data_IF_056027964248
#
_entry.id   IF_056027964248
#
_cell.length_a   1.000
_cell.length_b   1.000
_cell.length_c   1.000
_cell.angle_alpha   90.00
_cell.angle_beta   90.00
_cell.angle_gamma   90.00
#
_symmetry.space_group_name_H-M   'P 1'
#
loop_
_entity.id
_entity.type
_entity.pdbx_description
1 polymer ?
#
# COMPACT_ATOMS: atom_id res chain seq x y z
N UNK A 1 -6.54 0.80 39.96
CA UNK A 1 -5.40 1.53 38.63
C UNK A 1 -6.45 2.46 38.06
N UNK A 2 -6.50 3.88 38.36
CA UNK A 2 -6.70 5.07 37.56
C UNK A 2 -6.78 4.54 36.64
N UNK A 3 -8.06 4.93 35.70
CA UNK A 3 -7.41 4.68 34.19
C UNK A 3 -7.04 6.06 33.73
N UNK A 4 -5.76 6.14 33.10
CA UNK A 4 -5.51 7.22 32.52
C UNK A 4 -5.85 8.16 31.32
N UNK A 5 -5.88 9.54 31.79
CA UNK A 5 -6.52 10.83 31.44
C UNK A 5 -6.44 10.58 29.87
N UNK A 6 -5.41 10.07 29.23
CA UNK A 6 -5.37 10.41 27.97
C UNK A 6 -5.15 9.35 26.89
N UNK A 7 -5.94 9.54 25.73
CA UNK A 7 -6.15 8.05 25.16
C UNK A 7 -5.20 8.02 23.95
N UNK A 8 -4.26 8.13 24.10
CA UNK A 8 -2.69 7.37 23.09
C UNK A 8 -2.52 6.48 22.72
N UNK A 9 -2.63 5.84 21.49
CA UNK A 9 -2.16 4.90 20.79
C UNK A 9 -0.88 4.95 21.40
N UNK A 10 -0.12 3.40 21.73
CA UNK A 10 1.27 2.84 21.55
C UNK A 10 2.04 3.09 20.43
N UNK A 11 3.05 3.53 20.48
CA UNK A 11 4.42 4.51 19.67
C UNK A 11 4.72 3.07 18.38
N UNK A 12 3.93 1.99 18.44
CA UNK A 12 4.15 1.03 17.16
C UNK A 12 4.23 1.70 16.06
N UNK A 13 3.75 2.14 15.89
CA UNK A 13 4.18 2.92 14.09
C UNK A 13 5.50 3.18 14.14
N UNK A 14 5.84 4.19 14.95
CA UNK A 14 7.34 4.78 15.47
C UNK A 14 7.98 3.75 15.76
N UNK A 15 8.05 2.34 16.10
CA UNK A 15 8.80 1.05 16.45
C UNK A 15 9.22 0.75 14.85
N UNK A 16 7.50 0.75 14.41
CA UNK A 16 7.68 -0.54 12.69
C UNK A 16 8.82 0.67 12.05
N UNK A 17 8.68 1.60 11.65
CA UNK A 17 9.45 2.98 10.93
C UNK A 17 10.73 2.60 11.19
N UNK A 18 11.12 2.76 13.19
CA UNK A 18 12.53 2.36 13.21
C UNK A 18 13.20 1.42 12.23
N UNK A 19 12.31 0.19 12.61
CA UNK A 19 12.91 -1.08 11.84
C UNK A 19 13.21 -1.03 9.87
N UNK A 20 12.10 -0.19 9.48
CA UNK A 20 11.82 -0.21 8.14
C UNK A 20 13.33 1.47 7.50
N UNK A 21 13.28 1.83 8.53
CA UNK A 21 14.73 3.32 8.44
C UNK A 21 15.78 2.04 8.46
N UNK A 22 16.01 0.99 9.36
CA UNK A 22 17.44 0.74 9.30
C UNK A 22 17.41 -0.46 8.36
N UNK A 23 16.46 -1.12 7.71
CA UNK A 23 17.14 -1.54 6.66
C UNK A 23 17.19 -0.59 5.27
N UNK A 24 16.51 0.22 5.40
CA UNK A 24 16.73 0.84 4.28
C UNK A 24 17.73 1.60 4.44
N UNK A 25 18.46 2.46 5.17
CA UNK A 25 19.85 2.45 5.31
C UNK A 25 21.01 1.73 5.03
N UNK A 26 20.61 0.21 5.34
CA UNK A 26 21.79 -0.48 4.69
C UNK A 26 21.40 -1.01 3.14
N UNK A 27 20.59 -0.46 2.52
CA UNK A 27 20.12 -1.15 1.11
C UNK A 27 19.65 -0.07 -0.13
N UNK A 28 19.25 1.28 0.24
CA UNK A 28 18.95 2.62 -0.33
C UNK A 28 19.31 3.63 -0.27
N UNK A 29 19.69 4.01 1.16
CA UNK A 29 19.79 4.63 1.61
C UNK A 29 21.22 5.66 1.82
N UNK A 30 21.44 6.78 1.64
CA UNK A 30 23.06 7.16 1.99
C UNK A 30 24.12 5.99 2.94
N UNK A 31 23.65 5.54 3.68
CA UNK A 31 24.91 4.56 4.00
C UNK A 31 25.39 3.28 3.47
N UNK A 32 24.12 3.10 2.39
CA UNK A 32 24.44 2.03 1.58
C UNK A 32 25.02 2.94 -0.02
N UNK A 33 24.86 3.75 0.07
CA UNK A 33 25.43 4.67 -1.24
C UNK A 33 26.90 4.75 -0.61
N UNK A 34 27.55 4.98 0.21
CA UNK A 34 29.16 5.22 0.99
C UNK A 34 29.82 3.96 0.66
N UNK A 35 29.06 2.85 1.21
CA UNK A 35 29.19 1.55 1.58
C UNK A 35 29.52 0.71 -0.24
N UNK A 36 28.87 1.29 -1.09
CA UNK A 36 28.83 0.48 -2.55
C UNK A 36 30.00 1.53 -3.50
N UNK A 37 30.28 3.01 -2.93
CA UNK A 37 31.53 3.56 -3.32
C UNK A 37 32.72 3.90 -2.79
N UNK A 38 32.87 2.98 -1.71
CA UNK A 38 33.89 2.47 -1.25
C UNK A 38 34.60 1.00 -1.84
N UNK A 39 33.41 0.10 -2.32
CA UNK A 39 34.04 -1.02 -3.32
C UNK A 39 34.20 -0.70 -4.96
N UNK A 40 34.35 0.41 -5.30
CA UNK A 40 34.05 1.18 -6.78
C UNK A 40 35.59 1.41 -6.88
N UNK A 41 36.16 1.59 -8.40
CA UNK A 41 36.75 2.42 -8.42
C UNK A 41 37.28 4.19 -8.87
N UNK A 42 37.79 4.90 -7.81
CA UNK A 42 37.37 6.08 -7.51
C UNK A 42 37.65 6.81 -8.68
N UNK A 43 39.06 6.73 -9.39
CA UNK A 43 38.99 7.58 -10.37
C UNK A 43 38.17 7.47 -11.96
N UNK A 44 37.27 6.21 -12.15
CA UNK A 44 36.63 5.88 -13.18
C UNK A 44 35.21 6.79 -11.93
N UNK A 45 35.03 6.43 -11.25
CA UNK A 45 33.41 7.01 -10.78
C UNK A 45 33.47 8.74 -10.59
N UNK A 46 34.82 9.45 -10.58
CA UNK A 46 35.29 11.05 -10.71
C UNK A 46 35.46 11.09 -12.56
N UNK A 47 35.90 10.24 -13.27
CA UNK A 47 35.80 10.40 -14.89
C UNK A 47 33.97 10.39 -15.17
N UNK A 48 33.39 9.58 -14.99
CA UNK A 48 31.44 9.37 -15.34
C UNK A 48 30.93 10.50 -15.12
N UNK A 49 31.34 11.20 -13.32
CA UNK A 49 30.60 12.48 -13.03
C UNK A 49 31.18 13.32 -14.02
N UNK A 50 32.63 13.80 -14.05
CA UNK A 50 32.69 14.48 -14.91
C UNK A 50 32.62 15.14 -16.44
N UNK A 51 32.15 13.54 -17.13
CA UNK A 51 31.28 13.43 -18.01
C UNK A 51 29.87 13.95 -18.19
N UNK A 52 29.28 13.45 -17.08
CA UNK A 52 27.61 14.28 -17.02
C UNK A 52 27.16 15.33 -16.40
N UNK A 53 28.48 15.58 -15.45
CA UNK A 53 28.17 17.15 -15.16
C UNK A 53 28.89 18.43 -15.66
N UNK A 54 28.82 19.40 -15.20
CA UNK A 54 29.71 20.73 -15.47
C UNK A 54 30.64 21.06 -14.43
N UNK A 55 32.11 20.67 -14.36
CA UNK A 55 32.97 21.32 -13.57
C UNK A 55 32.72 22.16 -12.53
N UNK A 56 32.21 23.44 -12.69
CA UNK A 56 31.44 24.65 -11.63
C UNK A 56 30.43 23.74 -10.63
N UNK A 57 29.61 21.99 -10.97
CA UNK A 57 28.80 22.09 -10.26
C UNK A 57 29.64 20.77 -9.25
N UNK A 58 30.48 20.44 -9.49
CA UNK A 58 31.44 19.16 -8.99
C UNK A 58 32.04 20.01 -7.96
N UNK A 59 32.65 21.52 -8.40
CA UNK A 59 33.57 21.97 -7.15
C UNK A 59 32.70 22.80 -6.64
N UNK A 60 31.25 23.17 -6.25
CA UNK A 60 30.22 23.61 -5.90
C UNK A 60 30.04 22.59 -4.80
N UNK A 61 30.00 21.66 -5.25
CA UNK A 61 29.55 20.26 -4.62
C UNK A 61 31.13 20.00 -3.56
N UNK A 62 32.13 20.26 -4.30
CA UNK A 62 33.47 20.04 -3.10
C UNK A 62 33.56 20.92 -2.40
N UNK A 63 33.11 21.85 -2.58
CA UNK A 63 33.70 23.67 -1.62
C UNK A 63 32.54 23.19 -0.23
N UNK A 64 31.75 22.27 -0.24
CA UNK A 64 31.31 21.82 0.89
C UNK A 64 31.58 20.42 1.75
N UNK A 65 32.71 20.20 1.06
CA UNK A 65 33.47 19.02 1.40
C UNK A 65 32.77 17.73 1.29
N UNK A 66 32.11 17.40 -0.24
CA UNK A 66 31.42 16.49 -0.63
C UNK A 66 31.67 16.21 -1.88
N UNK A 67 31.65 14.79 -2.16
CA UNK A 67 32.11 14.13 -3.38
C UNK A 67 30.99 13.80 -4.24
N UNK A 68 31.42 13.98 -5.47
CA UNK A 68 30.19 14.23 -5.97
C UNK A 68 28.98 13.09 -6.14
N UNK A 69 28.87 12.16 -6.20
CA UNK A 69 28.15 10.95 -5.78
C UNK A 69 27.17 11.30 -4.47
N UNK A 70 27.49 11.87 -3.76
CA UNK A 70 26.96 12.44 -2.70
C UNK A 70 25.06 13.33 -3.13
N UNK A 71 25.23 13.69 -4.50
CA UNK A 71 24.32 14.36 -4.67
C UNK A 71 23.99 13.81 -6.39
N UNK A 72 25.26 13.56 -6.99
CA UNK A 72 25.02 13.76 -8.82
C UNK A 72 25.26 12.34 -8.69
N UNK A 73 24.19 11.57 -9.68
CA UNK A 73 23.99 9.91 -9.93
C UNK A 73 25.01 9.73 -10.88
N UNK A 74 25.88 8.68 -10.79
CA UNK A 74 26.84 8.16 -12.34
C UNK A 74 26.07 6.87 -12.55
N UNK A 75 26.36 6.46 -13.71
CA UNK A 75 25.58 5.00 -14.24
C UNK A 75 26.44 3.61 -13.62
N UNK A 76 27.76 3.90 -13.23
CA UNK A 76 28.33 2.86 -12.40
C UNK A 76 27.95 2.63 -10.71
N UNK A 77 27.28 3.52 -10.54
CA UNK A 77 26.70 3.20 -8.95
C UNK A 77 25.34 2.82 -8.81
N UNK A 78 24.56 2.85 -10.14
CA UNK A 78 23.25 1.97 -10.16
C UNK A 78 23.44 0.82 -10.87
N UNK A 79 24.33 0.75 -11.51
CA UNK A 79 25.21 -0.38 -11.99
C UNK A 79 25.40 -1.55 -10.74
N UNK A 80 26.14 -1.23 -10.05
CA UNK A 80 26.72 -1.46 -8.73
C UNK A 80 25.55 -2.06 -7.74
N UNK A 81 24.56 -1.17 -7.36
CA UNK A 81 23.59 -1.01 -6.66
C UNK A 81 22.20 -0.25 -7.16
N UNK A 82 21.38 -0.87 -7.65
CA UNK A 82 19.92 -0.37 -8.41
C UNK A 82 18.95 0.51 -7.62
N UNK A 83 19.28 -0.45 -5.78
CA UNK A 83 18.20 -0.26 -5.34
C UNK A 83 18.49 1.54 -4.45
N UNK A 84 19.65 1.76 -5.18
CA UNK A 84 19.94 3.35 -4.61
C UNK A 84 19.25 4.19 -5.55
N UNK A 85 18.57 3.90 -6.28
CA UNK A 85 17.83 4.89 -7.20
C UNK A 85 16.51 5.74 -6.16
N UNK A 86 16.30 4.87 -5.12
CA UNK A 86 15.51 5.44 -4.11
C UNK A 86 16.50 6.23 -3.26
N UNK A 87 17.50 6.47 -3.22
CA UNK A 87 17.92 7.50 -2.36
C UNK A 87 18.31 8.92 -3.21
N UNK A 88 18.75 8.76 -4.48
CA UNK A 88 18.59 10.16 -5.18
C UNK A 88 16.93 10.69 -5.59
N UNK A 89 15.91 9.61 -5.82
CA UNK A 89 15.09 10.02 -5.72
C UNK A 89 14.13 11.15 -4.67
N UNK A 90 14.56 10.09 -3.75
CA UNK A 90 13.81 10.91 -2.30
C UNK A 90 14.90 12.25 -1.75
N UNK A 91 16.02 12.09 -2.55
CA UNK A 91 16.98 13.36 -2.04
C UNK A 91 16.42 14.79 -3.46
N UNK A 92 15.56 13.95 -4.33
CA UNK A 92 15.21 15.09 -5.29
C UNK A 92 13.91 15.33 -4.82
N UNK A 93 13.32 15.19 -4.15
CA UNK A 93 11.91 15.37 -3.23
C UNK A 93 10.72 14.24 -4.22
N UNK A 94 11.28 13.61 -4.79
CA UNK A 94 9.95 12.64 -5.86
C UNK A 94 9.25 11.98 -4.97
N UNK A 95 8.09 11.30 -4.88
CA UNK A 95 7.68 10.16 -4.15
C UNK A 95 7.51 9.20 -5.95
N UNK A 96 7.37 7.63 -5.11
CA UNK A 96 7.41 6.57 -6.22
C UNK A 96 6.18 7.06 -7.09
N UNK A 97 5.12 7.15 -6.47
CA UNK A 97 3.67 7.52 -7.27
C UNK A 97 4.02 8.70 -8.54
N UNK A 98 4.85 9.88 -8.18
CA UNK A 98 5.21 10.71 -9.11
C UNK A 98 6.00 9.92 -10.05
N UNK A 99 7.20 9.78 -9.55
CA UNK A 99 8.45 9.11 -10.28
C UNK A 99 7.86 8.23 -11.28
N UNK A 100 7.37 7.10 -10.75
CA UNK A 100 6.90 6.24 -11.37
C UNK A 100 5.27 6.27 -11.95
N UNK A 101 5.28 7.40 -12.63
CA UNK A 101 3.18 7.86 -12.82
C UNK A 101 3.85 7.10 -14.23
N UNK A 102 2.78 7.18 -14.94
CA UNK A 102 2.21 6.74 -16.50
C UNK A 102 2.72 8.05 -17.03
N UNK A 103 3.53 7.94 -18.15
CA UNK A 103 3.57 9.12 -18.97
C UNK A 103 5.31 9.32 -18.72
N UNK A 104 5.53 9.32 -17.50
CA UNK A 104 6.96 9.97 -17.02
C UNK A 104 8.17 9.01 -17.89
N UNK A 105 7.98 7.76 -18.46
CA UNK A 105 8.86 6.44 -19.06
C UNK A 105 9.90 6.69 -17.94
N UNK A 106 9.51 6.57 -16.66
CA UNK A 106 10.70 5.68 -15.39
C UNK A 106 10.11 4.49 -15.01
N UNK A 107 8.84 4.19 -15.74
CA UNK A 107 8.26 2.63 -14.89
C UNK A 107 9.26 1.61 -15.03
N UNK A 108 10.04 1.88 -15.98
CA UNK A 108 11.29 0.48 -16.96
C UNK A 108 12.03 0.78 -15.54
N UNK A 109 12.13 1.32 -14.76
CA UNK A 109 13.43 1.52 -13.42
C UNK A 109 12.79 1.05 -11.87
N UNK A 110 11.36 0.78 -12.56
CA UNK A 110 10.89 0.47 -10.78
C UNK A 110 11.47 -0.70 -10.13
N UNK A 111 11.58 -1.80 -10.61
CA UNK A 111 11.66 -3.07 -10.49
C UNK A 111 13.40 -2.98 -10.10
N UNK A 112 14.41 -1.80 -10.59
CA UNK A 112 15.58 -2.15 -10.26
C UNK A 112 15.63 -1.21 -8.99
N UNK A 113 14.66 -0.31 -8.59
CA UNK A 113 14.79 0.54 -7.22
C UNK A 113 14.05 -0.52 -6.18
N UNK A 114 13.01 -1.27 -6.28
CA UNK A 114 12.10 -1.97 -5.17
C UNK A 114 13.14 -3.08 -5.32
N UNK A 115 13.46 -3.84 -6.10
CA UNK A 115 14.30 -5.10 -6.03
C UNK A 115 15.56 -5.52 -6.39
N UNK A 116 16.59 -4.56 -6.92
CA UNK A 116 17.78 -4.22 -6.95
C UNK A 116 18.14 -4.97 -8.69
N UNK A 117 16.77 -5.11 -9.60
CA UNK A 117 17.13 -6.08 -10.84
C UNK A 117 16.83 -4.71 -11.98
N UNK A 118 17.76 -4.33 -12.79
CA UNK A 118 18.60 -3.79 -13.63
C UNK A 118 17.44 -4.89 -15.13
N UNK A 119 16.20 -4.55 -15.60
CA UNK A 119 15.88 -5.12 -16.96
C UNK A 119 17.09 -4.37 -17.99
N UNK A 120 16.75 -5.13 -19.07
CA UNK A 120 17.48 -4.76 -20.67
C UNK A 120 17.06 -3.33 -20.89
N UNK A 121 16.04 -3.30 -21.26
CA UNK A 121 15.41 -1.41 -21.31
C UNK A 121 15.79 -0.59 -20.39
N UNK A 122 16.03 -1.15 -19.28
CA UNK A 122 16.22 -0.53 -18.48
C UNK A 122 17.92 -0.24 -18.50
N UNK A 123 19.12 -1.10 -18.27
CA UNK A 123 20.30 -0.90 -18.37
C UNK A 123 20.75 -0.02 -19.96
N UNK A 124 19.70 0.16 -21.06
CA UNK A 124 20.42 0.71 -21.95
C UNK A 124 19.87 2.39 -22.07
N UNK A 125 19.21 2.58 -20.85
CA UNK A 125 18.68 3.89 -20.50
C UNK A 125 19.24 4.39 -19.42
N UNK A 126 20.32 3.66 -18.83
CA UNK A 126 20.80 4.45 -17.47
C UNK A 126 21.45 5.61 -17.57
N UNK A 127 22.44 5.81 -18.78
CA UNK A 127 22.79 7.07 -18.95
C UNK A 127 21.79 8.13 -18.91
N UNK A 128 20.64 8.06 -19.69
CA UNK A 128 19.64 9.12 -19.66
C UNK A 128 19.04 9.54 -18.55
N UNK A 129 18.93 8.37 -17.75
CA UNK A 129 18.22 8.81 -16.55
C UNK A 129 19.11 9.44 -15.41
N UNK A 130 20.71 9.04 -15.58
CA UNK A 130 21.48 9.90 -15.07
C UNK A 130 21.87 11.31 -15.44
N UNK A 131 21.50 11.35 -16.83
CA UNK A 131 21.68 12.86 -17.36
C UNK A 131 20.41 13.64 -16.88
N UNK A 132 19.32 13.26 -16.87
CA UNK A 132 18.05 13.46 -16.22
C UNK A 132 17.95 13.96 -15.11
N UNK A 133 18.40 13.15 -14.10
CA UNK A 133 18.27 13.37 -12.77
C UNK A 133 19.26 13.97 -12.46
N UNK A 134 20.75 14.16 -12.88
CA UNK A 134 21.67 15.31 -12.55
C UNK A 134 21.03 16.66 -12.70
N UNK A 135 20.25 16.54 -13.83
CA UNK A 135 19.80 18.05 -14.27
C UNK A 135 18.86 18.77 -13.07
N UNK A 136 18.34 18.16 -12.32
CA UNK A 136 17.51 18.13 -11.48
C UNK A 136 18.26 18.34 -10.16
N UNK A 137 19.59 17.68 -10.19
CA UNK A 137 19.67 17.76 -8.86
C UNK A 137 21.06 18.56 -8.67
N UNK A 138 21.32 19.45 -9.69
CA UNK A 138 22.13 20.78 -10.04
C UNK A 138 20.97 22.14 -9.93
N UNK A 139 20.21 21.87 -9.79
CA UNK A 139 19.01 22.95 -10.12
C UNK A 139 18.11 23.05 -8.28
N UNK A 140 18.59 21.72 -7.76
CA UNK A 140 18.74 21.73 -5.82
C UNK A 140 19.63 22.54 -5.76
N UNK A 141 21.06 21.92 -5.60
CA UNK A 141 22.53 22.63 -5.43
C UNK A 141 22.19 24.15 -5.57
N UNK A 142 21.65 24.50 -6.73
CA UNK A 142 21.78 25.94 -7.25
C UNK A 142 20.62 26.61 -6.38
N UNK A 143 19.32 26.22 -5.83
CA UNK A 143 18.31 26.62 -4.95
C UNK A 143 18.73 26.96 -3.98
N UNK A 144 19.85 26.11 -2.97
CA UNK A 144 20.43 25.96 -1.87
C UNK A 144 21.54 26.24 -1.05
N UNK A 145 21.53 27.89 -2.15
CA UNK A 145 23.62 28.21 -2.64
C UNK A 145 23.53 29.44 -1.15
N UNK A 146 22.25 29.66 -0.29
CA UNK A 146 22.76 29.77 1.04
C UNK A 146 22.58 29.54 1.86
N UNK A 147 22.74 27.68 2.10
CA UNK A 147 22.70 26.87 2.62
C UNK A 147 24.69 26.02 3.22
N UNK A 148 24.06 25.92 4.54
CA UNK A 148 25.53 24.75 4.79
C UNK A 148 25.09 23.40 4.13
N UNK A 149 25.43 22.58 3.39
CA UNK A 149 25.44 21.40 3.07
C UNK A 149 26.34 20.64 3.07
N UNK A 150 26.07 19.48 4.19
CA UNK A 150 26.85 18.30 4.39
C UNK A 150 26.18 17.12 4.17
N UNK A 151 27.16 16.06 4.51
CA UNK A 151 26.48 14.56 4.26
C UNK A 151 24.89 14.49 5.36
N UNK A 152 25.32 14.66 6.31
CA UNK A 152 23.91 14.85 7.16
C UNK A 152 22.36 15.57 7.00
N UNK A 153 22.74 16.54 6.16
CA UNK A 153 21.78 17.63 5.69
C UNK A 153 21.33 16.91 4.67
N UNK A 154 22.18 16.43 3.46
CA UNK A 154 21.40 15.48 2.53
C UNK A 154 20.54 14.43 2.73
N UNK A 155 21.13 13.63 3.34
CA UNK A 155 20.60 12.36 4.51
C UNK A 155 19.00 12.71 4.87
N UNK A 156 19.19 14.03 6.11
CA UNK A 156 17.84 14.59 6.42
C UNK A 156 16.74 15.11 5.36
N UNK A 157 17.55 15.42 4.32
CA UNK A 157 16.79 15.54 3.28
C UNK A 157 15.81 14.87 2.49
N UNK A 158 16.76 13.95 2.35
CA UNK A 158 16.17 12.31 1.76
C UNK A 158 15.13 11.85 2.52
N UNK A 159 15.31 11.85 3.87
CA UNK A 159 14.74 11.53 5.41
C UNK A 159 13.40 11.86 4.98
N UNK A 160 13.04 13.23 4.52
CA UNK A 160 11.85 13.83 4.68
C UNK A 160 10.69 13.48 3.71
N UNK A 161 11.32 13.00 2.40
CA UNK A 161 10.34 12.32 1.09
C UNK A 161 10.21 10.76 2.00
N UNK A 162 10.92 10.43 2.50
CA UNK A 162 10.66 8.96 3.08
C UNK A 162 9.60 8.80 4.23
N UNK A 163 9.81 9.68 4.82
CA UNK A 163 8.75 9.53 5.73
C UNK A 163 7.05 9.35 5.55
N UNK A 164 6.80 10.78 4.44
CA UNK A 164 5.38 10.06 3.88
C UNK A 164 5.13 8.75 3.62
N UNK A 165 6.08 8.09 2.36
CA UNK A 165 6.13 6.69 2.06
C UNK A 165 5.73 5.72 2.35
N UNK A 166 7.10 5.61 3.77
CA UNK A 166 6.70 4.49 4.92
C UNK A 166 4.91 4.84 5.92
N UNK A 167 4.69 5.94 5.88
CA UNK A 167 3.20 6.07 6.06
C UNK A 167 2.49 5.40 5.42
N UNK A 168 2.30 6.08 4.00
CA UNK A 168 1.35 5.50 2.94
C UNK A 168 1.84 3.72 2.60
N UNK A 169 2.94 3.16 2.90
CA UNK A 169 3.11 1.91 2.65
C UNK A 169 2.47 1.08 3.85
N UNK A 170 2.29 1.79 4.94
CA UNK A 170 1.85 1.16 6.00
C UNK A 170 0.23 1.22 6.21
N UNK A 171 -0.23 1.92 5.73
CA UNK A 171 -1.76 2.14 5.65
C UNK A 171 -2.34 1.40 4.23
N UNK A 172 -1.54 1.06 3.23
CA UNK A 172 -1.83 -0.10 2.52
C UNK A 172 -1.68 -1.25 3.39
N UNK A 173 -0.83 -1.80 3.76
CA UNK A 173 -0.67 -3.12 4.84
C UNK A 173 -1.88 -3.12 5.58
N UNK A 174 -2.41 -1.99 6.16
CA UNK A 174 -3.60 -2.26 6.86
C UNK A 174 -4.80 -2.36 6.16
N UNK A 175 -5.32 -1.74 5.14
CA UNK A 175 -5.80 -2.31 4.06
C UNK A 175 -5.92 -3.47 3.46
N UNK A 176 -4.68 -3.84 3.20
CA UNK A 176 -4.91 -5.98 2.86
C UNK A 176 -5.41 -6.21 4.28
N UNK A 177 -4.63 -6.30 5.02
CA UNK A 177 -4.91 -6.89 6.48
C UNK A 177 -6.25 -7.03 6.76
N UNK A 178 -7.24 -5.78 6.66
CA UNK A 178 -8.07 -5.78 7.07
C UNK A 178 -8.98 -6.46 6.05
N UNK A 179 -8.87 -6.82 4.43
CA UNK A 179 -9.81 -7.14 3.53
C UNK A 179 -9.43 -8.80 3.63
N UNK A 180 -8.16 -9.41 4.24
CA UNK A 180 -7.78 -10.77 4.12
C UNK A 180 -8.63 -11.02 5.65
N UNK A 181 -8.91 -10.03 7.25
CA UNK A 181 -9.32 -10.36 8.13
C UNK A 181 -10.91 -11.31 7.62
N UNK A 182 -11.66 -9.53 6.76
CA UNK A 182 -12.79 -9.72 6.38
C UNK A 182 -12.94 -11.39 5.82
N UNK A 183 -12.21 -11.79 4.83
CA UNK A 183 -12.16 -12.82 3.58
C UNK A 183 -12.01 -13.84 4.48
N UNK A 184 -11.28 -13.92 5.81
CA UNK A 184 -11.09 -14.88 6.82
C UNK A 184 -12.73 -15.20 7.36
N UNK A 185 -12.75 -14.44 8.09
CA UNK A 185 -14.57 -14.01 8.67
C UNK A 185 -15.74 -14.88 7.66
N UNK A 186 -15.39 -14.28 6.22
CA UNK A 186 -16.27 -15.00 5.29
C UNK A 186 -16.20 -16.54 5.12
N UNK A 187 -14.93 -16.89 5.54
CA UNK A 187 -14.83 -18.04 5.33
C UNK A 187 -15.05 -19.15 6.45
N UNK A 188 -15.14 -18.41 7.63
CA UNK A 188 -15.54 -19.62 8.89
C UNK A 188 -16.87 -19.29 8.06
N UNK A 189 -17.49 -18.70 7.99
CA UNK A 189 -19.19 -18.53 7.99
C UNK A 189 -19.56 -19.56 7.47
N UNK A 190 -19.15 -19.41 6.54
CA UNK A 190 -19.44 -20.40 4.84
C UNK A 190 -18.18 -22.09 5.40
N UNK A 191 -17.92 -22.05 6.23
CA UNK A 191 -17.27 -23.49 6.31
C UNK A 191 -17.79 -24.89 6.49
N UNK A 192 -19.05 -24.78 6.81
CA UNK A 192 -20.17 -25.86 7.11
C UNK A 192 -20.11 -26.68 5.79
N UNK A 193 -20.43 -25.64 4.92
CA UNK A 193 -20.67 -26.16 3.38
C UNK A 193 -19.25 -26.63 2.47
N UNK A 194 -17.87 -26.31 3.04
CA UNK A 194 -16.97 -27.16 2.53
C UNK A 194 -16.60 -26.22 1.19
N UNK A 195 -16.02 -25.19 1.53
CA UNK A 195 -15.23 -24.13 0.30
C UNK A 195 -14.36 -25.02 -0.13
N UNK A 196 -13.97 -24.68 -1.47
CA UNK A 196 -12.67 -25.48 -1.89
C UNK A 196 -11.77 -23.97 -2.41
N UNK A 197 -11.18 -23.73 -1.61
CA UNK A 197 -9.89 -22.23 -1.71
C UNK A 197 -9.02 -22.12 -2.72
N UNK A 198 -8.54 -21.46 -3.29
CA UNK A 198 -7.75 -21.46 -4.48
C UNK A 198 -7.01 -20.18 -4.31
N UNK A 199 -5.85 -19.61 -4.13
CA UNK A 199 -5.71 -17.81 -3.59
C UNK A 199 -6.82 -17.65 -2.85
N UNK A 200 -6.71 -16.77 -3.40
CA UNK A 200 -7.70 -15.63 -2.81
C UNK A 200 -9.55 -15.83 -3.16
N UNK A 201 -9.53 -16.97 -3.76
CA UNK A 201 -11.11 -17.30 -4.53
C UNK A 201 -11.33 -18.56 -3.01
N UNK A 202 -12.65 -18.73 -3.58
CA UNK A 202 -13.35 -19.71 -2.40
C UNK A 202 -15.01 -20.36 -3.34
N UNK A 203 -14.83 -21.73 -3.77
CA UNK A 203 -15.98 -21.61 -4.40
C UNK A 203 -16.68 -22.68 -3.72
N UNK A 204 -17.77 -23.12 -3.37
CA UNK A 204 -18.70 -23.76 -3.10
C UNK A 204 -20.11 -23.75 -3.03
N UNK A 205 -20.76 -24.58 -3.14
CA UNK A 205 -22.11 -25.11 -3.45
C UNK A 205 -23.80 -24.51 -2.90
N UNK A 206 -24.28 -23.83 -3.07
CA UNK A 206 -25.54 -23.40 -2.18
C UNK A 206 -26.41 -24.25 -1.56
N UNK A 207 -27.50 -24.61 -1.01
CA UNK A 207 -28.46 -25.05 -0.72
C UNK A 207 -29.71 -25.67 -2.06
N UNK A 208 -29.10 -25.22 -3.41
CA UNK A 208 -29.81 -25.00 -4.54
C UNK A 208 -28.81 -26.20 -5.32
N UNK A 209 -27.65 -26.22 -4.60
CA UNK A 209 -26.90 -26.78 -5.58
C UNK A 209 -25.99 -26.05 -6.87
N UNK A 210 -26.20 -24.69 -6.85
CA UNK A 210 -25.70 -23.68 -7.56
C UNK A 210 -24.30 -23.27 -6.77
N UNK A 211 -23.40 -23.29 -7.78
CA UNK A 211 -21.87 -22.65 -7.22
C UNK A 211 -22.02 -21.42 -6.83
N UNK A 212 -21.60 -21.00 -5.79
CA UNK A 212 -21.00 -19.98 -4.93
C UNK A 212 -19.88 -19.67 -5.27
N UNK A 213 -19.38 -18.28 -5.98
CA UNK A 213 -17.67 -17.53 -5.76
C UNK A 213 -17.56 -16.48 -5.00
N UNK A 214 -16.97 -16.76 -3.57
CA UNK A 214 -16.35 -15.80 -2.90
C UNK A 214 -14.73 -15.02 -3.21
N UNK A 215 -15.02 -14.25 -3.85
CA UNK A 215 -13.18 -12.96 -4.18
C UNK A 215 -12.90 -12.22 -3.74
N UNK A 216 -11.63 -12.00 -3.40
CA UNK A 216 -11.01 -11.12 -3.26
C UNK A 216 -10.82 -10.24 -4.40
N UNK A 217 -11.48 -8.72 -4.62
CA UNK A 217 -11.34 -8.42 -6.06
C UNK A 217 -10.08 -7.11 -5.78
N UNK A 218 -10.24 -6.55 -7.03
CA UNK A 218 -9.67 -5.26 -6.87
C UNK A 218 -10.38 -3.74 -6.20
N UNK A 219 -12.04 -4.26 -6.94
CA UNK A 219 -13.20 -2.85 -6.83
C UNK A 219 -14.27 -3.84 -7.00
N UNK A 220 -15.10 -3.91 -6.18
CA UNK A 220 -14.90 -3.70 -4.55
C UNK A 220 -14.07 -4.89 -3.93
N UNK A 221 -14.15 -5.04 -2.66
CA UNK A 221 -12.58 -5.32 -2.52
C UNK A 221 -12.47 -6.99 -2.07
N UNK A 222 -14.21 -7.24 -2.22
CA UNK A 222 -14.90 -8.50 -1.62
C UNK A 222 -16.06 -8.43 -2.48
N UNK A 223 -16.15 -9.73 -3.51
CA UNK A 223 -17.30 -10.37 -4.14
C UNK A 223 -17.86 -11.57 -3.70
N UNK A 224 -19.29 -11.42 -3.56
CA UNK A 224 -19.82 -12.58 -3.77
C UNK A 224 -20.68 -13.08 -4.84
N UNK A 225 -20.66 -14.15 -5.58
CA UNK A 225 -21.48 -14.21 -7.30
C UNK A 225 -21.85 -15.60 -6.88
N UNK A 226 -23.19 -15.66 -7.34
CA UNK A 226 -23.73 -17.04 -7.67
C UNK A 226 -23.84 -17.16 -9.38
N UNK A 227 -22.85 -18.88 -9.20
CA UNK A 227 -23.15 -18.83 -10.59
C UNK A 227 -24.25 -19.27 -11.24
N UNK A 228 -24.43 -19.09 -12.35
CA UNK A 228 -25.68 -19.87 -13.64
C UNK A 228 -25.40 -20.57 -14.35
N UNK A 229 -25.99 -22.00 -15.22
CA UNK A 229 -25.52 -22.49 -15.98
C UNK A 229 -26.47 -22.22 -17.63
N UNK A 230 -27.25 -21.16 -17.37
CA UNK A 230 -27.60 -20.68 -18.63
C UNK A 230 -28.10 -18.94 -18.70
N UNK A 231 -28.25 -18.29 -17.33
CA UNK A 231 -28.51 -16.70 -17.83
C UNK A 231 -27.38 -15.54 -17.04
N UNK A 232 -26.20 -16.11 -17.23
CA UNK A 232 -24.78 -15.26 -16.58
C UNK A 232 -24.71 -15.39 -15.64
N UNK A 233 -24.10 -14.80 -14.29
CA UNK A 233 -23.87 -14.73 -13.19
C UNK A 233 -24.62 -13.82 -12.08
N UNK A 234 -25.16 -14.32 -10.90
CA UNK A 234 -25.62 -13.40 -10.50
C UNK A 234 -24.94 -12.66 -9.13
N UNK A 235 -24.65 -11.52 -9.20
CA UNK A 235 -23.96 -10.92 -8.16
C UNK A 235 -24.68 -10.82 -6.97
N UNK A 236 -24.08 -11.33 -5.84
CA UNK A 236 -25.21 -10.95 -4.71
C UNK A 236 -24.59 -10.20 -3.52
N UNK A 237 -23.44 -9.75 -3.07
CA UNK A 237 -22.80 -8.51 -2.21
C UNK A 237 -21.32 -8.16 -2.40
N UNK A 238 -21.49 -6.81 -2.53
CA UNK A 238 -19.96 -6.41 -3.08
C UNK A 238 -19.70 -5.90 -1.67
N UNK A 239 -18.16 -6.26 -1.23
CA UNK A 239 -18.01 -5.37 0.13
C UNK A 239 -16.67 -4.38 -0.27
N UNK A 240 -16.74 -3.51 0.61
CA UNK A 240 -15.52 -2.30 0.53
C UNK A 240 -15.38 -2.52 2.06
N UNK A 241 -13.76 -2.62 2.12
CA UNK A 241 -13.38 -2.52 3.56
C UNK A 241 -12.67 -1.16 3.55
N UNK A 242 -12.42 -0.26 4.41
CA UNK A 242 -11.73 0.70 4.72
C UNK A 242 -11.36 0.38 6.07
N UNK A 243 -10.11 -0.08 6.26
CA UNK A 243 -9.72 -0.77 7.80
C UNK A 243 -8.72 -0.10 8.52
N UNK A 244 -8.91 1.41 7.50
CA UNK A 244 -7.59 2.34 8.45
C UNK A 244 -8.41 3.03 9.74
N UNK A 245 -7.39 3.16 10.59
CA UNK A 245 -8.21 3.96 12.46
C UNK A 245 -8.12 5.44 12.05
N UNK A 246 -7.83 5.91 11.10
CA UNK A 246 -7.74 7.47 11.40
C UNK A 246 -9.49 8.14 11.34
N UNK A 247 -9.65 8.44 12.61
CA UNK A 247 -11.31 9.02 12.55
C UNK A 247 -11.60 10.30 11.80
N UNK A 248 -10.49 10.83 11.70
CA UNK A 248 -10.63 12.04 11.31
C UNK A 248 -10.92 11.98 9.60
N UNK A 249 -10.49 11.22 8.68
CA UNK A 249 -10.52 10.84 7.48
C UNK A 249 -11.48 9.90 7.39
N UNK A 250 -12.54 9.56 8.71
CA UNK A 250 -13.95 8.60 7.66
C UNK A 250 -14.89 9.07 6.72
N UNK A 251 -15.22 10.36 6.72
CA UNK A 251 -15.90 10.85 5.74
C UNK A 251 -15.43 10.96 4.37
N UNK A 252 -13.99 11.27 3.89
CA UNK A 252 -13.15 10.39 2.92
C UNK A 252 -13.27 9.35 2.56
N UNK A 253 -13.40 8.65 3.54
CA UNK A 253 -13.48 6.68 3.80
C UNK A 253 -14.80 6.37 2.80
N UNK A 254 -15.64 6.94 3.15
CA UNK A 254 -17.38 6.42 2.98
C UNK A 254 -17.35 6.84 1.89
N UNK A 255 -16.75 8.47 1.47
CA UNK A 255 -17.13 8.51 0.00
C UNK A 255 -16.34 8.28 -1.45
N UNK A 256 -15.58 7.59 -0.93
CA UNK A 256 -14.66 6.30 -1.55
C UNK A 256 -15.49 5.06 -1.69
N UNK A 257 -16.02 4.48 -0.91
CA UNK A 257 -16.69 3.14 -1.02
C UNK A 257 -17.81 3.84 -1.67
N UNK A 258 -18.49 4.91 -1.25
CA UNK A 258 -19.88 5.30 -2.31
C UNK A 258 -19.67 5.11 -3.97
N UNK A 259 -18.09 4.98 -4.34
CA UNK A 259 -18.08 5.50 -5.33
C UNK A 259 -17.57 3.90 -5.73
N UNK A 260 -17.10 2.97 -5.14
CA UNK A 260 -16.57 1.16 -5.49
C UNK A 260 -18.01 0.81 -5.76
N UNK A 261 -19.54 1.46 -4.18
CA UNK A 261 -20.39 0.35 -4.43
C UNK A 261 -21.41 1.14 -5.75
N UNK A 262 -21.15 2.28 -6.39
CA UNK A 262 -21.91 2.59 -7.21
C UNK A 262 -21.15 1.85 -9.12
N UNK A 263 -19.81 1.60 -8.87
CA UNK A 263 -19.18 0.73 -9.80
C UNK A 263 -20.05 -0.68 -9.85
N UNK A 264 -20.43 -1.46 -8.32
CA UNK A 264 -21.04 -2.48 -7.89
C UNK A 264 -22.65 -2.58 -8.56
N UNK A 265 -23.17 -1.44 -8.12
CA UNK A 265 -24.56 -1.61 -9.08
C UNK A 265 -24.60 -1.63 -10.41
N UNK A 266 -23.81 -0.84 -11.43
CA UNK A 266 -23.64 -0.86 -12.08
C UNK A 266 -23.60 -2.21 -12.57
N UNK A 267 -22.64 -3.47 -12.12
CA UNK A 267 -22.71 -4.67 -12.57
C UNK A 267 -23.97 -5.83 -11.50
N UNK A 268 -24.40 -4.95 -11.02
CA UNK A 268 -25.91 -5.30 -10.87
C UNK A 268 -25.88 -6.60 -9.48
N UNK A 269 -24.80 -5.62 -8.70
CA UNK A 269 -24.76 -6.06 -7.09
C UNK A 269 -26.44 -6.29 -6.66
N UNK A 270 -26.62 -7.00 -6.15
CA UNK A 270 -27.71 -6.55 -4.95
C UNK A 270 -27.65 -5.99 -3.40
N UNK A 271 -26.73 -6.47 -2.96
CA UNK A 271 -26.30 -5.84 -1.84
C UNK A 271 -24.26 -5.10 -1.83
N UNK A 272 -24.23 -3.72 -1.14
CA UNK A 272 -23.63 -3.03 -1.03
C UNK A 272 -23.07 -3.04 0.30
N UNK A 273 -22.05 -3.52 0.96
CA UNK A 273 -21.55 -3.30 2.31
C UNK A 273 -20.04 -2.64 2.62
N UNK A 274 -20.26 -1.72 3.59
CA UNK A 274 -19.40 -1.06 4.11
C UNK A 274 -18.59 -1.36 5.40
N UNK A 275 -17.17 -1.96 5.32
CA UNK A 275 -16.75 -2.53 6.67
C UNK A 275 -15.53 -1.43 6.92
N UNK A 276 -15.88 -0.38 8.09
CA UNK A 276 -14.80 0.81 8.76
C UNK A 276 -14.43 -0.07 10.04
N UNK A 277 -13.37 0.49 10.16
CA UNK A 277 -11.81 0.32 10.79
C UNK A 277 -12.13 1.56 12.44
N UNK A 278 -12.95 2.50 12.88
CA UNK A 278 -12.85 3.43 13.63
C UNK A 278 -13.94 2.99 14.65
N UNK A 279 -13.84 3.67 15.68
CA UNK A 279 -13.79 3.24 17.65
C UNK A 279 -15.74 3.42 16.76
N UNK A 280 -15.97 4.89 16.40
CA UNK A 280 -17.14 5.14 16.40
C UNK A 280 -17.85 5.73 15.09
N UNK A 281 -18.68 4.75 14.34
CA UNK A 281 -19.47 5.43 13.23
C UNK A 281 -20.43 6.06 13.42
N UNK A 282 -21.33 7.82 13.00
CA UNK A 282 -22.86 7.63 13.22
C UNK A 282 -23.52 6.83 11.71
N UNK A 283 -23.98 6.19 12.17
CA UNK A 283 -25.08 5.29 11.18
C UNK A 283 -25.66 6.85 9.68
N UNK A 284 -26.33 8.09 10.60
CA UNK A 284 -27.05 8.71 9.67
C UNK A 284 -26.11 9.04 8.79
N UNK A 285 -25.01 9.99 9.24
CA UNK A 285 -24.05 10.58 8.76
C UNK A 285 -23.53 9.82 7.70
N UNK A 286 -23.17 8.68 7.92
CA UNK A 286 -22.29 7.48 7.00
C UNK A 286 -23.50 6.95 5.67
N UNK A 287 -24.85 6.91 6.08
CA UNK A 287 -25.91 6.69 4.89
C UNK A 287 -26.07 7.67 4.32
N UNK A 288 -25.78 9.15 4.86
CA UNK A 288 -25.43 10.56 3.97
C UNK A 288 -24.80 9.84 2.70
N UNK A 289 -23.49 9.99 3.30
CA UNK A 289 -22.28 10.17 2.49
C UNK A 289 -21.85 8.53 1.36
N UNK A 290 -22.40 7.38 1.97
CA UNK A 290 -22.99 6.26 1.10
C UNK A 290 -23.99 5.96 1.33
N UNK A 291 -25.21 6.61 0.08
CA UNK A 291 -26.53 5.81 -0.12
C UNK A 291 -26.46 4.58 -0.33
N UNK A 292 -25.74 4.26 -1.13
CA UNK A 292 -25.42 3.38 -1.96
C UNK A 292 -25.42 1.86 -0.63
N UNK A 293 -24.94 2.08 -0.48
CA UNK A 293 -24.43 0.87 0.93
C UNK A 293 -25.47 1.09 1.69
N UNK A 294 -25.79 -0.92 2.03
CA UNK A 294 -26.68 -0.65 2.42
C UNK A 294 -26.84 -1.49 4.19
N UNK A 295 -25.22 -1.76 4.25
CA UNK A 295 -25.01 -2.24 5.47
C UNK A 295 -23.54 -1.84 5.87
N UNK A 296 -23.61 -0.96 7.43
CA UNK A 296 -22.22 -0.38 7.36
C UNK A 296 -21.71 -1.42 8.72
N UNK A 297 -20.77 -1.77 8.73
CA UNK A 297 -20.18 -2.35 10.41
C UNK A 297 -18.55 -2.39 10.71
N UNK A 298 -18.48 -2.16 11.83
CA UNK A 298 -17.18 -1.85 12.22
C UNK A 298 -16.10 -3.07 12.35
N UNK A 299 -14.87 -3.24 11.63
CA UNK A 299 -14.11 -4.36 11.35
C UNK A 299 -14.18 -5.08 13.09
N UNK A 300 -13.64 -3.91 14.28
CA UNK A 300 -13.14 -4.24 15.52
C UNK A 300 -14.58 -5.77 15.99
N UNK A 301 -15.48 -4.72 15.65
CA UNK A 301 -16.91 -5.63 15.95
C UNK A 301 -17.16 -7.21 15.67
N UNK A 302 -16.70 -7.12 14.24
CA UNK A 302 -16.75 -8.31 13.42
C UNK A 302 -16.15 -9.19 13.67
N UNK A 303 -14.82 -8.98 14.44
CA UNK A 303 -13.88 -9.98 14.73
C UNK A 303 -14.00 -10.40 15.56
N UNK A 304 -14.93 -9.52 17.01
CA UNK A 304 -15.19 -10.16 18.25
C UNK A 304 -16.56 -10.89 18.34
N UNK A 305 -16.38 -12.65 17.93
CA UNK A 305 -17.25 -13.36 17.56
C UNK A 305 -18.58 -13.47 18.80
N UNK A 306 -18.59 -12.84 20.10
CA UNK A 306 -19.64 -12.45 21.14
C UNK A 306 -20.46 -11.40 20.85
N UNK A 307 -20.03 -10.49 19.56
CA UNK A 307 -20.63 -9.20 19.00
C UNK A 307 -21.99 -9.34 18.31
N UNK A 308 -22.79 -8.78 18.40
CA UNK A 308 -23.88 -8.94 17.51
C UNK A 308 -23.91 -8.93 16.25
N UNK A 309 -23.16 -7.84 16.03
CA UNK A 309 -22.52 -7.41 14.69
C UNK A 309 -22.01 -8.51 14.12
N UNK A 310 -21.37 -9.30 14.64
CA UNK A 310 -20.58 -10.23 13.90
C UNK A 310 -21.38 -11.95 13.86
N UNK A 311 -22.57 -11.70 14.79
CA UNK A 311 -23.99 -12.86 14.34
C UNK A 311 -24.58 -12.35 13.24
N UNK A 312 -24.92 -10.91 13.01
CA UNK A 312 -25.69 -9.90 12.10
C UNK A 312 -24.95 -10.49 10.82
N UNK A 313 -23.51 -10.32 10.88
CA UNK A 313 -22.66 -10.32 9.40
C UNK A 313 -22.87 -11.87 9.06
N UNK A 314 -22.64 -12.89 10.09
CA UNK A 314 -22.18 -14.41 9.48
C UNK A 314 -23.86 -14.46 8.83
N UNK A 315 -24.60 -14.51 10.24
CA UNK A 315 -25.82 -15.02 9.57
C UNK A 315 -26.52 -14.32 7.92
N UNK A 316 -26.20 -13.05 7.60
CA UNK A 316 -26.61 -12.18 6.24
C UNK A 316 -25.79 -13.08 5.28
N UNK A 317 -24.37 -13.42 5.20
CA UNK A 317 -23.90 -13.81 4.35
C UNK A 317 -24.08 -15.42 4.13
N UNK A 318 -24.35 -16.48 5.12
CA UNK A 318 -24.84 -17.17 4.81
C UNK A 318 -26.61 -17.37 4.30
N UNK A 319 -27.31 -16.36 4.40
CA UNK A 319 -28.81 -16.36 4.02
C UNK A 319 -28.89 -16.04 2.39
N UNK A 320 -27.55 -14.70 2.09
CA UNK A 320 -27.92 -14.28 0.87
C UNK A 320 -27.11 -15.15 0.06
N UNK A 321 -25.84 -15.65 0.08
CA UNK A 321 -25.18 -16.42 -0.66
C UNK A 321 -26.24 -18.33 -0.90
N UNK A 322 -26.96 -18.33 -0.09
CA UNK A 322 -28.16 -18.93 0.27
C UNK A 322 -28.07 -20.68 0.73
N UNK A 323 -26.52 -20.37 1.33
CA UNK A 323 -26.21 -21.83 2.46
C UNK A 323 -27.42 -22.31 3.22
N UNK A 324 -27.09 -23.67 3.19
CA UNK A 324 -28.07 -24.42 4.29
C UNK A 324 -26.99 -23.85 5.88
N UNK A 325 -28.36 -23.59 7.00
CA UNK A 325 -27.59 -23.38 7.91
C UNK A 325 -26.93 -24.66 8.98
N UNK A 326 -26.44 -24.62 9.79
CA UNK A 326 -26.16 -25.69 10.58
C UNK A 326 -27.33 -25.94 10.89
N UNK A 327 -28.15 -26.95 11.17
CA UNK A 327 -29.31 -28.06 12.29
C UNK A 327 -28.66 -27.57 13.67
N UNK A 328 -29.06 -27.38 14.14
CA UNK A 328 -29.18 -27.41 15.72
C UNK A 328 -29.48 -28.67 15.62
N UNK A 329 -28.33 -30.02 16.17
CA UNK A 329 -28.49 -30.83 16.65
C UNK A 329 -29.94 -30.81 18.19
N UNK A 330 -30.93 -31.15 18.12
CA UNK A 330 -31.33 -31.04 19.28
C UNK A 330 -31.23 -32.05 20.15
N UNK A 331 -30.55 -31.54 21.16
CA UNK A 331 -29.66 -32.94 22.26
C UNK A 331 -31.51 -33.06 23.00
N UNK A 332 -31.28 -34.77 22.25
CA UNK A 332 -32.94 -35.20 23.52
C UNK A 332 -32.12 -35.43 24.88
N UNK A 333 -32.94 -34.61 25.87
CA UNK A 333 -32.37 -34.97 27.14
C UNK A 333 -33.60 -36.31 27.16
N UNK A 334 -32.80 -37.06 27.53
CA UNK A 334 -33.40 -38.22 28.11
C UNK A 334 -33.29 -38.44 29.59
#
# INVERSE_FOLDING_TARGET
>A
MTKPSFLLTPPELQIGFAHRLVALQQTHLQPALYKTVAALDIAALDQQLAGVMPAKALQKLASFGLRGEALFMAPMVLLAKPTLLTYYRTLLGYSQKEFYKTGTGLGIFKRAEEGGVLGTTALAQIHELCKFLNVCAWKLLQGMDKLTIDQRFLNELSLLSIGPQLRGGRNNERGEAGIEDVYQLILKAVAHAKPVVSGRTATLDNAAGRQVVIEVAADPDIVIIEKSSGNGNRPLVAIEVKAGTDASNIHNRIGEAEKSHLKAKARKFTECWTIVNVASLDPVVAAQQSPTTHRFFTLSELLETTSGAHADFVASIVALAGIKTKSKTRTKKS
#
